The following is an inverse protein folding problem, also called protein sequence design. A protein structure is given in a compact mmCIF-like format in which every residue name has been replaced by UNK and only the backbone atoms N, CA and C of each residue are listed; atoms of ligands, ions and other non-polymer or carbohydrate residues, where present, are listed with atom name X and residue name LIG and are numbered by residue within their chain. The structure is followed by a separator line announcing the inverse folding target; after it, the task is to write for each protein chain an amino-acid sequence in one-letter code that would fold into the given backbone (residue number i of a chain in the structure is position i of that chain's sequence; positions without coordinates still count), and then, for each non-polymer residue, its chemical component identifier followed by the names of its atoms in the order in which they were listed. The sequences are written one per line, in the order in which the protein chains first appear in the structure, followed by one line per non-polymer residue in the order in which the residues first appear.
data_IF_053329612398
#
_entry.id   IF_053329612398
#
_cell.length_a   1.000
_cell.length_b   1.000
_cell.length_c   1.000
_cell.angle_alpha   90.00
_cell.angle_beta   90.00
_cell.angle_gamma   90.00
#
_symmetry.space_group_name_H-M   'P 1'
#
loop_
_entity.id
_entity.type
_entity.pdbx_description
1 polymer ?
#
# COMPACT_ATOMS: atom_id res chain seq x y z
N UNK A 1 31.14 13.87 -91.34
CA UNK A 1 29.52 13.01 -90.94
C UNK A 1 29.62 12.49 -90.21
N UNK A 2 28.83 11.92 -89.23
CA UNK A 2 28.13 12.58 -89.02
C UNK A 2 28.08 12.05 -87.60
N UNK A 3 27.19 12.80 -86.34
CA UNK A 3 27.27 12.56 -84.72
C UNK A 3 26.05 11.34 -84.51
N UNK A 4 26.02 10.64 -82.90
CA UNK A 4 25.27 10.98 -82.63
C UNK A 4 25.66 10.16 -81.16
N UNK A 5 25.34 10.97 -80.10
CA UNK A 5 25.10 11.05 -78.86
C UNK A 5 24.78 9.51 -78.22
N UNK A 6 25.42 9.21 -76.91
CA UNK A 6 24.79 9.50 -75.56
C UNK A 6 24.16 8.77 -75.18
N UNK A 7 24.61 7.71 -74.13
CA UNK A 7 23.47 7.60 -72.75
C UNK A 7 24.71 6.81 -72.26
N UNK A 8 24.86 7.00 -70.60
CA UNK A 8 25.21 6.76 -69.55
C UNK A 8 24.68 5.68 -68.53
N UNK A 9 25.88 4.44 -68.55
CA UNK A 9 25.06 3.52 -67.36
C UNK A 9 26.29 3.12 -66.71
N UNK A 10 26.86 3.85 -65.86
CA UNK A 10 28.02 3.02 -64.54
C UNK A 10 27.11 2.45 -63.53
N UNK A 11 27.22 0.89 -63.17
CA UNK A 11 26.70 0.47 -62.62
C UNK A 11 27.61 0.05 -61.78
N UNK A 12 28.44 0.79 -60.73
CA UNK A 12 29.30 0.72 -58.99
C UNK A 12 28.63 -0.05 -58.50
N UNK A 13 29.76 -1.39 -58.29
CA UNK A 13 29.02 -2.48 -56.82
C UNK A 13 29.36 -1.07 -55.47
N UNK A 14 28.49 -1.24 -55.00
CA UNK A 14 28.68 -0.09 -53.69
C UNK A 14 27.77 -1.35 -52.05
N UNK A 15 28.96 -1.97 -51.52
CA UNK A 15 29.47 -2.83 -50.76
C UNK A 15 28.33 -1.81 -49.34
N UNK A 16 27.60 -1.93 -49.14
CA UNK A 16 27.09 -1.17 -47.77
C UNK A 16 26.86 -2.15 -47.06
N UNK A 17 28.35 -1.97 -46.16
CA UNK A 17 28.05 -2.12 -44.81
C UNK A 17 27.50 -1.89 -43.87
N UNK A 18 25.66 -2.73 -43.13
CA UNK A 18 24.98 -2.14 -42.59
C UNK A 18 25.63 -2.53 -41.11
N UNK A 19 26.01 -0.99 -40.74
CA UNK A 19 26.49 -0.64 -39.08
C UNK A 19 25.23 -0.40 -38.34
N UNK A 20 24.58 -2.15 -37.87
CA UNK A 20 23.88 -1.84 -37.12
C UNK A 20 24.41 -0.74 -35.74
N UNK A 21 23.63 0.16 -36.30
CA UNK A 21 23.76 1.19 -34.24
C UNK A 21 23.24 0.99 -33.58
N UNK A 22 23.79 -0.43 -32.68
CA UNK A 22 22.86 -0.63 -31.57
C UNK A 22 23.29 0.86 -30.34
N UNK A 23 21.80 1.19 -30.32
CA UNK A 23 21.87 1.81 -29.04
C UNK A 23 22.17 0.75 -28.07
N UNK A 24 23.47 1.19 -27.23
CA UNK A 24 23.18 0.32 -25.86
C UNK A 24 22.64 1.15 -25.01
N UNK A 25 21.72 0.16 -24.47
CA UNK A 25 20.99 0.66 -23.92
C UNK A 25 21.67 1.04 -22.59
N UNK A 26 22.19 2.24 -21.61
CA UNK A 26 22.52 2.69 -20.65
C UNK A 26 21.73 2.15 -19.62
N UNK A 27 21.76 1.06 -19.05
CA UNK A 27 21.92 0.78 -17.76
C UNK A 27 22.03 1.47 -16.92
N UNK A 28 21.12 2.80 -16.81
CA UNK A 28 21.22 3.76 -15.74
C UNK A 28 20.89 2.72 -14.33
N UNK A 29 22.16 2.58 -13.66
CA UNK A 29 21.80 1.33 -12.52
C UNK A 29 21.26 2.49 -11.26
N UNK A 30 20.18 1.67 -10.86
CA UNK A 30 18.96 1.61 -10.45
C UNK A 30 19.56 1.93 -8.68
N UNK A 31 19.58 2.66 -7.90
CA UNK A 31 20.22 2.47 -6.75
C UNK A 31 18.74 2.05 -5.69
N UNK A 32 19.03 1.33 -5.24
CA UNK A 32 17.80 0.42 -4.33
C UNK A 32 17.79 0.93 -2.57
N UNK A 33 16.93 2.15 -2.08
CA UNK A 33 16.80 2.40 -1.17
C UNK A 33 15.85 1.23 0.05
N UNK A 34 16.08 1.59 1.39
CA UNK A 34 15.15 0.99 2.28
C UNK A 34 15.36 2.06 2.92
N UNK A 35 13.34 1.90 3.72
CA UNK A 35 13.37 2.61 5.14
C UNK A 35 13.73 2.15 6.26
N UNK A 36 14.73 0.83 5.91
CA UNK A 36 15.83 0.49 7.32
C UNK A 36 16.80 1.30 7.34
N UNK A 37 17.25 1.90 6.11
CA UNK A 37 18.42 2.63 6.13
C UNK A 37 18.70 4.13 6.37
N UNK A 38 19.87 4.13 7.35
CA UNK A 38 20.34 5.40 7.86
C UNK A 38 20.62 6.37 6.92
N UNK A 39 20.03 6.99 6.34
CA UNK A 39 20.78 7.63 5.13
C UNK A 39 20.66 8.93 5.41
N UNK A 40 21.41 9.98 5.61
CA UNK A 40 21.46 10.87 5.33
C UNK A 40 20.94 12.17 4.87
N UNK A 41 20.61 13.27 5.13
CA UNK A 41 20.24 14.43 3.88
C UNK A 41 21.42 14.84 2.99
N UNK A 42 22.53 14.84 3.30
CA UNK A 42 23.44 15.08 2.86
C UNK A 42 23.60 13.56 1.66
N UNK A 43 23.48 12.37 1.91
CA UNK A 43 23.46 11.16 1.54
C UNK A 43 22.40 11.44 -0.12
N UNK A 44 20.80 11.58 0.68
CA UNK A 44 20.09 11.67 -0.18
C UNK A 44 20.33 12.98 -1.18
N UNK A 45 21.07 13.61 -0.78
CA UNK A 45 21.08 14.84 -1.89
C UNK A 45 22.46 14.25 -3.04
N UNK A 46 23.42 13.50 -2.52
CA UNK A 46 23.92 13.12 -3.51
C UNK A 46 23.50 11.98 -4.26
N UNK A 47 21.90 11.62 -4.87
CA UNK A 47 21.16 11.03 -5.30
C UNK A 47 20.17 11.67 -5.76
N UNK A 48 20.09 13.54 -6.07
CA UNK A 48 19.65 13.95 -6.84
C UNK A 48 19.39 13.73 -8.26
N UNK A 49 18.49 13.27 -8.92
CA UNK A 49 18.40 13.13 -10.71
C UNK A 49 18.64 11.71 -10.63
N UNK A 50 19.25 11.32 -9.77
CA UNK A 50 18.94 9.67 -10.21
C UNK A 50 17.83 9.07 -10.17
N UNK A 51 18.03 7.48 -10.90
CA UNK A 51 16.57 6.59 -10.80
C UNK A 51 17.03 5.44 -9.31
N UNK A 52 15.72 5.60 -8.69
CA UNK A 52 15.74 4.97 -7.50
C UNK A 52 15.11 3.70 -7.32
N UNK A 53 14.76 3.16 -6.43
CA UNK A 53 13.69 2.08 -6.12
C UNK A 53 13.80 1.90 -4.76
N UNK A 54 12.85 2.00 -4.46
CA UNK A 54 12.28 1.56 -2.86
C UNK A 54 10.87 0.61 -2.67
N UNK A 55 10.67 -0.03 -1.69
CA UNK A 55 8.97 -0.90 -1.28
C UNK A 55 8.97 -0.22 0.22
N UNK A 56 7.41 -0.42 -0.21
CA UNK A 56 6.75 0.44 0.84
C UNK A 56 5.56 0.04 1.21
N UNK A 57 4.53 0.48 1.72
CA UNK A 57 3.08 0.25 1.80
C UNK A 57 2.66 2.36 0.94
N UNK A 58 1.23 2.05 0.54
CA UNK A 58 0.81 3.09 0.19
C UNK A 58 -0.05 3.93 1.26
N UNK A 59 0.29 5.16 1.66
CA UNK A 59 -0.82 6.04 2.99
C UNK A 59 -1.95 5.95 2.54
N UNK A 60 -3.14 5.25 3.79
CA UNK A 60 -4.13 5.49 3.15
C UNK A 60 -4.99 7.07 3.37
N UNK A 61 -3.83 8.19 3.68
CA UNK A 61 -4.28 9.95 3.61
C UNK A 61 -3.52 10.18 2.16
N UNK A 62 -3.13 9.16 1.24
CA UNK A 62 -2.67 9.71 -0.43
C UNK A 62 -4.21 10.03 -1.14
N UNK A 63 -3.54 11.33 -1.70
CA UNK A 63 -5.03 12.05 -2.71
C UNK A 63 -5.61 10.76 -3.65
N UNK A 64 -6.75 11.28 -3.54
CA UNK A 64 -7.98 10.48 -3.63
C UNK A 64 -7.10 10.06 -5.44
N UNK A 65 -6.88 11.16 -6.59
CA UNK A 65 -6.88 11.44 -7.65
C UNK A 65 -5.68 10.63 -8.28
N UNK A 66 -5.08 10.08 -7.13
CA UNK A 66 -3.78 9.06 -7.48
C UNK A 66 -2.64 9.97 -7.96
N UNK A 67 -2.53 11.04 -8.22
CA UNK A 67 -1.31 12.38 -8.85
C UNK A 67 0.00 12.38 -7.86
N UNK A 68 -0.22 11.75 -7.05
CA UNK A 68 1.36 11.16 -5.94
C UNK A 68 0.25 10.38 -4.93
N UNK A 69 1.34 9.25 -4.06
CA UNK A 69 1.14 8.88 -2.91
C UNK A 69 2.17 9.28 -1.40
N UNK A 70 1.77 9.17 -0.61
CA UNK A 70 2.54 9.01 -0.01
C UNK A 70 2.71 7.20 0.90
N UNK A 71 4.77 6.98 -0.08
CA UNK A 71 4.69 5.80 0.67
C UNK A 71 5.11 5.38 1.58
N UNK A 72 5.27 4.54 2.30
CA UNK A 72 5.20 4.65 3.61
C UNK A 72 5.71 3.32 4.36
N UNK A 73 6.37 3.19 4.97
CA UNK A 73 7.70 2.10 6.13
C UNK A 73 6.70 0.77 6.60
N UNK A 74 5.33 1.16 6.80
CA UNK A 74 4.39 0.56 7.39
C UNK A 74 2.84 0.86 6.84
N UNK A 75 2.09 -0.47 6.72
CA UNK A 75 0.73 0.04 5.89
C UNK A 75 -0.32 0.76 7.63
N UNK A 76 -0.83 1.42 6.65
CA UNK A 76 -2.28 2.26 8.02
C UNK A 76 -1.29 3.38 8.66
N UNK A 77 -0.58 3.53 8.46
CA UNK A 77 -0.10 4.12 9.29
C UNK A 77 -0.73 5.71 9.09
N UNK A 78 -1.40 6.10 9.86
CA UNK A 78 -2.20 7.63 10.34
C UNK A 78 -1.85 8.66 9.87
N UNK A 79 -0.53 9.21 9.47
CA UNK A 79 0.50 10.42 10.25
C UNK A 79 1.26 10.49 8.88
N UNK A 80 1.75 11.07 7.98
CA UNK A 80 2.82 11.06 6.98
C UNK A 80 4.12 11.45 7.13
N UNK A 81 3.77 12.62 7.86
CA UNK A 81 4.76 13.45 8.26
C UNK A 81 4.81 14.44 9.85
N UNK A 82 4.00 13.19 10.61
CA UNK A 82 4.24 13.61 12.18
C UNK A 82 4.83 14.15 13.31
N UNK A 83 6.45 13.80 12.25
CA UNK A 83 7.63 13.95 12.56
C UNK A 83 8.16 14.92 11.59
N UNK A 84 8.01 16.22 11.73
CA UNK A 84 8.76 17.07 10.65
C UNK A 84 10.12 16.51 10.49
N UNK A 85 10.60 16.72 8.86
CA UNK A 85 11.92 16.71 9.18
C UNK A 85 13.17 16.44 9.33
N UNK A 86 12.97 15.65 9.14
CA UNK A 86 14.27 14.30 10.00
C UNK A 86 15.88 14.62 9.52
N UNK A 87 16.96 14.54 9.77
CA UNK A 87 18.10 14.72 8.75
C UNK A 87 18.83 13.52 8.48
N UNK A 88 17.17 12.11 8.31
CA UNK A 88 18.03 10.99 7.75
C UNK A 88 16.50 10.58 6.75
N UNK A 89 16.41 9.68 5.97
CA UNK A 89 15.70 9.30 5.36
C UNK A 89 14.16 9.14 5.95
N UNK A 90 12.95 9.56 6.04
CA UNK A 90 12.17 9.82 6.54
C UNK A 90 11.13 8.67 6.77
N UNK A 91 10.40 7.64 7.09
CA UNK A 91 9.66 6.83 7.21
C UNK A 91 8.44 6.97 6.03
N UNK A 92 8.28 7.76 5.44
CA UNK A 92 7.23 8.54 4.91
C UNK A 92 8.49 9.16 3.40
N UNK A 93 8.23 8.71 1.97
CA UNK A 93 8.70 9.74 1.22
C UNK A 93 7.27 9.94 0.21
N UNK A 94 7.49 10.85 -0.72
CA UNK A 94 6.07 11.45 -1.71
C UNK A 94 6.67 10.95 -3.02
N UNK A 95 5.77 9.98 -3.88
CA UNK A 95 5.83 9.64 -5.05
C UNK A 95 5.25 10.03 -6.11
N UNK A 96 5.56 10.65 -7.24
CA UNK A 96 5.07 11.45 -7.91
C UNK A 96 4.24 10.69 -9.41
N UNK A 97 3.44 10.60 -9.94
CA UNK A 97 2.51 9.92 -11.41
C UNK A 97 3.76 10.69 -12.38
N UNK A 98 4.02 9.82 -13.77
CA UNK A 98 4.24 10.54 -14.52
C UNK A 98 3.13 11.62 -15.05
N UNK A 99 3.39 12.66 -15.08
CA UNK A 99 2.54 13.35 -16.40
C UNK A 99 1.08 12.79 -16.81
N UNK A 100 -0.22 13.33 -16.36
CA UNK A 100 -1.10 12.78 -16.62
C UNK A 100 -1.56 11.02 -16.38
N UNK A 101 -0.72 10.64 -15.63
CA UNK A 101 -1.15 9.16 -15.05
C UNK A 101 -1.91 9.52 -13.61
N UNK A 102 -1.98 8.42 -12.97
CA UNK A 102 -2.27 8.64 -11.67
C UNK A 102 -2.46 6.60 -11.47
N UNK A 103 -1.92 6.90 -9.69
CA UNK A 103 -1.46 5.65 -9.39
C UNK A 103 -3.15 5.08 -8.86
N UNK A 104 -3.40 4.02 -8.41
CA UNK A 104 -4.22 2.94 -8.37
C UNK A 104 -4.02 2.39 -6.81
N UNK A 105 -4.73 2.86 -5.73
CA UNK A 105 -4.11 2.44 -4.53
C UNK A 105 -4.33 1.15 -4.07
N UNK A 106 -3.36 0.74 -3.01
CA UNK A 106 -3.44 -1.03 -2.98
C UNK A 106 -2.88 -0.98 -1.39
N UNK A 107 -3.23 -1.85 -0.64
CA UNK A 107 -3.26 -2.13 0.53
C UNK A 107 -2.01 -3.25 0.95
N UNK A 108 -1.54 -3.77 -0.49
CA UNK A 108 -0.17 -4.83 -0.39
C UNK A 108 0.83 -3.86 -0.60
N UNK A 109 1.55 -4.36 -0.50
CA UNK A 109 3.36 -3.55 -0.80
C UNK A 109 3.59 -3.39 -1.86
N UNK A 110 4.48 -2.35 -2.03
CA UNK A 110 4.44 -1.88 -3.68
C UNK A 110 5.88 -1.52 -4.06
N UNK A 111 6.54 -1.76 -4.75
CA UNK A 111 7.50 -1.51 -4.88
C UNK A 111 7.72 -0.54 -6.54
N UNK A 112 8.21 0.89 -6.01
CA UNK A 112 8.48 1.99 -6.93
C UNK A 112 9.53 2.48 -7.52
N UNK A 113 9.45 2.86 -8.58
CA UNK A 113 10.97 2.94 -9.30
C UNK A 113 10.36 4.51 -9.82
N UNK A 114 11.41 5.64 -9.82
CA UNK A 114 11.68 6.81 -10.27
C UNK A 114 12.54 7.51 -10.20
N UNK A 115 12.65 9.29 -10.68
CA UNK A 115 13.73 9.67 -10.55
C UNK A 115 13.43 10.33 -8.93
N UNK A 116 14.61 10.41 -7.81
CA UNK A 116 14.80 11.43 -6.94
C UNK A 116 15.19 12.46 -7.15
N UNK A 117 14.21 13.53 -6.62
CA UNK A 117 14.54 15.14 -6.75
C UNK A 117 14.48 15.51 -5.26
N UNK A 118 15.39 15.97 -5.15
CA UNK A 118 15.80 17.45 -4.03
C UNK A 118 15.12 18.89 -4.10
N UNK A 119 14.56 18.91 -3.13
CA UNK A 119 14.20 20.32 -3.71
C UNK A 119 13.26 20.71 -2.73
N UNK A 120 12.41 22.08 -1.81
CA UNK A 120 11.83 22.21 -0.95
C UNK A 120 10.43 22.40 -1.31
N UNK A 121 9.48 21.55 -1.11
CA UNK A 121 8.53 21.60 -1.47
C UNK A 121 7.09 21.72 -0.73
N UNK A 122 5.75 22.53 -0.91
CA UNK A 122 4.81 22.08 0.14
C UNK A 122 3.76 21.16 -0.62
N UNK A 123 3.18 20.44 -1.00
CA UNK A 123 2.06 19.92 -1.76
C UNK A 123 1.12 19.98 -1.59
N UNK A 124 -0.30 19.75 -2.18
CA UNK A 124 -1.85 20.43 -2.11
C UNK A 124 -2.34 19.60 -0.48
N UNK A 125 -2.07 19.00 0.21
CA UNK A 125 -2.55 19.07 1.24
C UNK A 125 -1.73 19.57 2.31
N UNK A 126 -0.97 20.59 2.50
CA UNK A 126 -0.02 21.41 2.92
C UNK A 126 1.28 20.76 3.54
N UNK A 127 1.33 19.67 2.90
CA UNK A 127 3.01 18.54 3.67
C UNK A 127 3.99 19.28 3.30
N UNK A 128 4.94 19.58 4.12
CA UNK A 128 6.42 20.35 3.48
C UNK A 128 7.12 18.80 3.77
N UNK A 129 8.27 18.89 2.44
CA UNK A 129 9.30 17.71 2.34
C UNK A 129 10.50 18.59 1.74
N UNK A 130 11.66 17.98 1.34
CA UNK A 130 13.18 18.19 1.36
C UNK A 130 13.41 17.59 -0.08
N UNK A 131 12.95 16.64 -0.48
CA UNK A 131 13.03 15.28 -1.42
C UNK A 131 11.49 14.66 -1.79
N UNK A 132 11.41 13.92 -3.19
CA UNK A 132 10.35 13.29 -3.16
C UNK A 132 10.66 12.46 -4.35
N UNK A 133 10.06 11.51 -4.89
CA UNK A 133 10.27 10.38 -6.21
C UNK A 133 9.12 10.74 -7.12
N UNK A 134 9.71 11.47 -8.43
CA UNK A 134 8.82 12.16 -9.55
C UNK A 134 9.14 10.83 -11.06
N UNK A 135 8.00 11.32 -11.61
CA UNK A 135 7.79 9.76 -12.91
C UNK A 135 8.10 8.70 -12.58
N UNK A 136 7.52 8.14 -11.59
CA UNK A 136 7.78 7.23 -10.67
C UNK A 136 6.80 5.77 -11.71
N UNK A 137 7.22 4.76 -11.78
CA UNK A 137 6.25 3.15 -11.77
C UNK A 137 5.86 2.64 -10.52
N UNK A 138 4.75 2.40 -10.76
CA UNK A 138 4.55 1.47 -9.24
C UNK A 138 4.32 0.16 -9.87
N UNK A 139 4.85 -1.00 -9.44
CA UNK A 139 3.99 -2.46 -9.15
C UNK A 139 4.46 -3.11 -8.08
N UNK A 140 3.73 -4.23 -8.10
CA UNK A 140 3.60 -5.05 -6.68
C UNK A 140 4.80 -5.47 -6.38
N UNK A 141 5.16 -5.37 -5.16
CA UNK A 141 6.69 -5.53 -4.54
C UNK A 141 6.38 -7.50 -4.53
N UNK A 142 7.72 -7.90 -4.47
CA UNK A 142 8.00 -9.55 -4.58
C UNK A 142 8.41 -9.73 -3.14
N UNK A 143 7.23 -10.31 -2.36
CA UNK A 143 7.82 -10.26 -1.11
C UNK A 143 8.31 -11.50 -0.36
N UNK A 144 9.05 -12.36 -1.28
CA UNK A 144 9.53 -13.72 -0.99
C UNK A 144 10.81 -13.20 -0.33
N UNK A 145 11.28 -12.40 -0.36
CA UNK A 145 12.76 -12.01 0.49
C UNK A 145 12.46 -10.88 1.59
N UNK A 146 11.28 -10.90 1.54
CA UNK A 146 10.52 -9.81 2.87
C UNK A 146 10.37 -10.65 4.22
N UNK A 147 10.17 -9.92 5.46
CA UNK A 147 10.06 -10.43 6.71
C UNK A 147 8.75 -11.44 7.09
N UNK A 148 8.84 -11.89 7.54
CA UNK A 148 7.92 -12.96 7.82
C UNK A 148 6.60 -12.22 8.32
N UNK A 149 6.42 -11.18 8.59
CA UNK A 149 5.21 -10.62 9.02
C UNK A 149 4.99 -9.80 7.66
N UNK A 150 5.50 -9.20 6.85
CA UNK A 150 5.12 -8.77 5.57
C UNK A 150 4.62 -9.86 4.64
N UNK A 151 5.31 -11.39 4.72
CA UNK A 151 4.33 -12.48 3.89
C UNK A 151 3.25 -12.70 4.43
N UNK A 152 3.19 -12.81 5.64
CA UNK A 152 1.69 -13.35 6.31
C UNK A 152 0.37 -11.80 5.99
N UNK A 153 0.87 -10.70 6.34
CA UNK A 153 0.15 -9.70 5.97
C UNK A 153 -0.32 -9.74 4.35
N UNK A 154 0.54 -9.96 3.95
CA UNK A 154 0.28 -9.92 2.31
C UNK A 154 -0.48 -11.09 1.95
N UNK A 155 -0.36 -12.01 2.40
CA UNK A 155 -0.81 -13.10 2.29
C UNK A 155 -2.52 -13.21 2.29
N UNK A 156 -2.37 -12.61 3.80
CA UNK A 156 -4.18 -12.37 4.29
C UNK A 156 -5.06 -11.23 3.60
N UNK A 157 -4.03 -10.52 3.50
CA UNK A 157 -4.83 -8.89 2.36
C UNK A 157 -4.85 -9.46 1.54
N UNK A 158 -4.47 -10.40 0.22
CA UNK A 158 -4.78 -11.00 -0.87
C UNK A 158 -5.65 -11.47 -0.68
N UNK A 159 -6.32 -12.26 0.30
CA UNK A 159 -6.94 -13.32 0.64
C UNK A 159 -8.64 -12.80 1.00
N UNK A 160 -8.49 -11.32 1.34
CA UNK A 160 -9.86 -10.67 1.23
C UNK A 160 -9.72 -10.35 3.11
N UNK A 161 -9.04 -10.74 3.62
CA UNK A 161 -8.93 -10.86 5.51
C UNK A 161 -9.34 -9.68 5.78
N UNK A 162 -8.60 -8.21 5.55
CA UNK A 162 -9.29 -7.07 6.12
C UNK A 162 -9.99 -6.35 5.73
N UNK A 163 -10.94 -7.10 4.65
CA UNK A 163 -12.29 -6.69 4.11
C UNK A 163 -12.99 -6.93 4.80
N UNK A 164 -13.35 -8.13 4.59
CA UNK A 164 -14.20 -9.26 5.90
C UNK A 164 -14.00 -9.41 7.09
N UNK A 165 -12.90 -8.62 8.16
CA UNK A 165 -12.88 -8.48 9.26
C UNK A 165 -13.84 -7.00 9.42
N UNK A 166 -13.01 -6.01 8.31
CA UNK A 166 -13.85 -4.92 9.08
C UNK A 166 -15.50 -4.95 9.12
N UNK A 167 -15.87 -5.19 7.57
CA UNK A 167 -17.20 -5.80 7.05
C UNK A 167 -18.16 -6.23 8.25
N UNK A 168 -17.30 -7.26 9.27
CA UNK A 168 -18.03 -8.04 10.45
C UNK A 168 -17.80 -6.80 11.29
N UNK A 169 -16.97 -6.38 11.88
CA UNK A 169 -16.54 -5.34 12.62
C UNK A 169 -17.75 -4.14 13.07
N UNK A 170 -17.64 -3.88 11.23
CA UNK A 170 -19.07 -2.67 11.56
C UNK A 170 -19.91 -2.79 11.81
N UNK A 171 -20.62 -4.12 11.05
CA UNK A 171 -21.81 -4.93 11.85
C UNK A 171 -22.01 -4.45 12.95
N UNK A 172 -21.24 -5.31 13.83
CA UNK A 172 -21.17 -5.50 15.32
C UNK A 172 -21.47 -3.86 15.79
N UNK A 173 -20.52 -3.18 15.37
CA UNK A 173 -20.44 -1.20 15.84
C UNK A 173 -21.43 -1.11 15.83
N UNK A 174 -21.87 -1.37 14.49
CA UNK A 174 -23.39 -0.61 14.46
C UNK A 174 -24.68 -0.85 14.86
N UNK A 175 -24.46 -2.07 15.59
CA UNK A 175 -25.89 -2.70 16.71
C UNK A 175 -25.83 -2.23 17.62
N UNK A 176 -23.85 -2.29 18.60
CA UNK A 176 -23.51 -1.68 19.78
C UNK A 176 -24.11 -0.79 19.92
N UNK A 177 -23.56 0.16 18.78
CA UNK A 177 -23.44 1.49 18.75
C UNK A 177 -25.35 2.31 18.42
N UNK A 178 -25.99 1.39 18.28
CA UNK A 178 -26.97 1.82 17.19
C UNK A 178 -27.81 3.41 17.48
N UNK A 179 -28.07 3.37 19.11
CA UNK A 179 -28.31 5.02 19.77
C UNK A 179 -27.70 5.70 18.96
N UNK A 180 -26.29 5.94 19.22
CA UNK A 180 -24.98 6.90 18.53
C UNK A 180 -25.51 6.62 17.01
N UNK A 181 -26.23 6.16 15.81
CA UNK A 181 -26.16 6.03 14.66
C UNK A 181 -27.40 6.58 14.38
N UNK A 182 -28.55 6.55 15.32
CA UNK A 182 -29.94 6.60 15.02
C UNK A 182 -30.45 5.58 15.11
N UNK A 183 -30.44 4.47 15.12
CA UNK A 183 -30.87 3.36 14.10
C UNK A 183 -31.89 2.82 15.33
N UNK A 184 -32.98 2.26 14.52
CA UNK A 184 -34.63 1.83 15.23
C UNK A 184 -34.12 0.57 15.93
N UNK A 185 -34.44 -0.04 16.71
CA UNK A 185 -33.96 -1.14 17.19
C UNK A 185 -34.62 -2.17 16.91
N UNK A 186 -35.80 -1.91 16.35
CA UNK A 186 -36.01 -2.58 15.57
C UNK A 186 -35.65 -3.41 13.88
N UNK A 187 -34.77 -2.44 13.34
CA UNK A 187 -34.02 -2.61 12.48
C UNK A 187 -32.68 -3.55 12.16
N UNK A 188 -32.51 -3.41 13.62
CA UNK A 188 -30.98 -3.87 13.97
C UNK A 188 -31.32 -5.57 13.68
N UNK A 189 -30.19 -6.24 12.67
CA UNK A 189 -29.83 -7.64 12.02
C UNK A 189 -29.34 -8.02 12.89
N UNK A 190 -28.99 -9.42 12.93
CA UNK A 190 -28.41 -10.39 13.32
C UNK A 190 -27.25 -9.91 12.94
N UNK A 191 -25.68 -10.61 13.32
CA UNK A 191 -24.45 -10.74 12.66
C UNK A 191 -24.60 -11.96 12.20
N UNK A 192 -24.21 -12.84 10.93
CA UNK A 192 -24.09 -13.56 10.07
C UNK A 192 -22.52 -14.47 10.94
N UNK A 193 -22.61 -15.33 11.86
CA UNK A 193 -21.80 -16.04 12.81
C UNK A 193 -20.93 -16.46 11.02
N UNK A 194 -21.09 -17.20 10.37
CA UNK A 194 -20.47 -18.20 9.34
C UNK A 194 -19.73 -17.40 8.78
N UNK A 195 -19.53 -16.62 8.52
CA UNK A 195 -18.80 -15.55 7.85
C UNK A 195 -17.31 -15.51 8.75
N UNK A 196 -17.21 -16.11 10.00
CA UNK A 196 -15.67 -16.22 10.53
C UNK A 196 -15.52 -17.71 9.83
N UNK A 197 -16.14 -18.61 9.47
CA UNK A 197 -15.17 -19.62 9.15
C UNK A 197 -15.01 -19.29 7.57
N UNK A 198 -15.58 -18.59 6.93
CA UNK A 198 -14.26 -17.86 6.04
C UNK A 198 -13.34 -17.27 6.23
N UNK A 199 -13.18 -16.22 7.36
CA UNK A 199 -11.50 -15.93 7.93
C UNK A 199 -11.22 -16.72 8.40
N UNK A 200 -11.51 -17.58 9.09
CA UNK A 200 -10.84 -19.56 9.79
C UNK A 200 -10.08 -20.04 8.43
N UNK A 201 -10.93 -20.48 6.83
CA UNK A 201 -10.18 -20.60 6.35
C UNK A 201 -9.09 -19.63 5.18
N UNK A 202 -8.85 -18.23 5.04
CA UNK A 202 -7.67 -17.95 5.19
C UNK A 202 -6.67 -17.75 5.69
N UNK A 203 -7.07 -18.75 6.39
CA UNK A 203 -5.46 -19.05 7.36
C UNK A 203 -5.19 -20.36 7.22
N UNK A 204 -5.42 -21.35 6.37
CA UNK A 204 -5.43 -22.88 6.12
C UNK A 204 -3.84 -22.31 5.44
N UNK A 205 -2.96 -23.26 6.34
CA UNK A 205 -2.14 -23.18 4.99
C UNK A 205 -0.76 -22.77 5.63
N UNK A 206 -0.95 -21.65 6.51
CA UNK A 206 -0.13 -20.61 7.70
C UNK A 206 0.42 -21.39 8.54
N UNK A 207 1.45 -21.03 9.26
CA UNK A 207 1.88 -21.35 10.41
C UNK A 207 1.34 -20.56 11.73
N UNK A 208 0.44 -21.33 12.64
CA UNK A 208 -0.54 -20.29 13.75
C UNK A 208 0.42 -20.01 14.36
N UNK A 209 1.68 -19.84 15.10
CA UNK A 209 2.77 -19.46 15.68
C UNK A 209 2.99 -17.95 15.33
N UNK A 210 2.61 -17.93 14.07
CA UNK A 210 3.05 -16.73 13.50
C UNK A 210 2.22 -15.81 13.65
N UNK A 211 0.68 -15.89 13.73
CA UNK A 211 -0.36 -14.82 13.57
C UNK A 211 -1.57 -15.25 14.71
N UNK A 212 -1.42 -15.49 16.06
CA UNK A 212 -2.04 -16.27 17.22
C UNK A 212 -2.30 -14.99 17.91
N UNK A 213 -1.68 -13.34 17.56
CA UNK A 213 -2.19 -12.63 18.38
C UNK A 213 -3.81 -12.11 17.29
N UNK A 214 -3.33 -12.09 15.93
CA UNK A 214 -4.98 -11.67 14.47
C UNK A 214 -5.89 -12.65 15.57
N UNK A 215 -5.38 -14.38 15.59
CA UNK A 215 -6.47 -15.14 16.22
C UNK A 215 -7.22 -14.88 17.31
N UNK A 216 -6.37 -14.02 18.41
CA UNK A 216 -6.80 -14.01 19.57
C UNK A 216 -7.68 -12.78 19.65
N UNK A 217 -7.58 -11.80 18.59
CA UNK A 217 -8.78 -10.95 18.18
C UNK A 217 -9.89 -11.10 17.27
N UNK A 218 -9.60 -11.82 16.69
CA UNK A 218 -10.86 -12.75 15.73
C UNK A 218 -11.92 -13.69 16.78
N UNK A 219 -11.34 -14.52 17.18
CA UNK A 219 -11.71 -15.23 18.60
C UNK A 219 -12.76 -14.45 19.85
N UNK A 220 -12.24 -12.85 19.87
CA UNK A 220 -12.85 -11.80 20.46
C UNK A 220 -14.27 -11.07 19.88
N UNK A 221 -13.88 -11.17 18.40
CA UNK A 221 -15.05 -10.00 17.71
C UNK A 221 -16.01 -11.47 17.21
N UNK A 222 -16.06 -12.63 17.15
CA UNK A 222 -17.05 -13.80 17.04
C UNK A 222 -17.71 -14.39 18.44
N UNK A 223 -16.94 -13.92 19.50
CA UNK A 223 -17.72 -14.13 20.77
C UNK A 223 -18.62 -12.88 21.12
N UNK A 224 -17.89 -11.55 20.37
CA UNK A 224 -19.21 -10.44 20.66
C UNK A 224 -20.05 -10.36 19.73
N UNK A 225 -19.86 -10.97 18.66
CA UNK A 225 -21.01 -11.25 17.68
C UNK A 225 -21.91 -11.91 17.76
N UNK A 226 -21.70 -12.95 18.51
CA UNK A 226 -22.36 -14.31 19.52
C UNK A 226 -23.57 -13.46 20.40
N UNK A 227 -22.67 -12.56 21.42
CA UNK A 227 -23.44 -11.58 22.47
C UNK A 227 -24.39 -10.96 21.65
N UNK A 228 -23.81 -10.15 20.48
CA UNK A 228 -25.05 -8.98 20.07
C UNK A 228 -26.07 -9.99 19.71
N UNK A 229 -26.38 -10.78 18.61
CA UNK A 229 -27.64 -12.29 18.37
C UNK A 229 -28.56 -12.31 19.11
N UNK A 230 -27.78 -12.73 20.33
CA UNK A 230 -28.38 -13.31 21.76
C UNK A 230 -28.92 -11.47 22.10
N UNK A 231 -28.37 -10.71 22.29
CA UNK A 231 -29.21 -9.71 23.22
C UNK A 231 -30.08 -8.99 22.41
N UNK A 232 -29.76 -8.83 20.52
CA UNK A 232 -30.68 -8.68 19.43
C UNK A 232 -32.33 -9.45 20.43
N UNK A 233 -31.75 -10.74 19.93
CA UNK A 233 -33.44 -11.82 19.95
C UNK A 233 -33.82 -11.73 21.33
N UNK A 234 -33.53 -11.26 22.14
CA UNK A 234 -33.62 -11.07 23.92
C UNK A 234 -34.41 -9.69 23.99
N UNK A 235 -33.96 -8.22 23.01
CA UNK A 235 -34.65 -6.90 23.34
C UNK A 235 -33.56 -6.77 24.32
N UNK A 236 -32.69 -7.21 24.91
CA UNK A 236 -31.43 -6.59 25.88
C UNK A 236 -30.92 -5.42 25.67
N UNK A 237 -31.90 -4.35 24.99
CA UNK A 237 -30.54 -3.39 24.61
C UNK A 237 -29.38 -2.78 25.51
N UNK A 238 -29.60 -2.87 26.87
CA UNK A 238 -28.67 -2.82 28.61
C UNK A 238 -27.38 -2.89 28.26
N UNK A 239 -27.19 -4.47 27.69
CA UNK A 239 -25.99 -5.23 27.51
C UNK A 239 -25.52 -4.93 26.68
N UNK A 240 -26.27 -4.66 25.53
CA UNK A 240 -25.97 -4.27 23.83
C UNK A 240 -24.99 -3.15 24.04
N UNK A 241 -25.54 -2.14 24.44
CA UNK A 241 -24.92 -1.05 24.55
C UNK A 241 -23.04 -1.03 25.57
N UNK A 242 -23.38 -1.97 26.53
CA UNK A 242 -21.97 -2.43 27.29
C UNK A 242 -20.84 -3.25 26.36
N UNK A 243 -21.30 -3.74 25.66
CA UNK A 243 -20.39 -4.53 24.49
C UNK A 243 -19.13 -3.51 24.10
N UNK A 244 -19.73 -1.86 24.08
CA UNK A 244 -18.78 -0.86 23.15
C UNK A 244 -17.36 -1.29 23.62
N UNK A 245 -16.79 -0.77 24.69
CA UNK A 245 -15.97 -1.07 25.38
C UNK A 245 -15.25 -2.41 24.71
N UNK A 246 -15.25 -3.39 24.98
CA UNK A 246 -15.20 -4.81 23.87
C UNK A 246 -14.46 -4.76 22.42
N UNK A 247 -15.57 -3.70 21.61
CA UNK A 247 -15.16 -3.38 20.56
C UNK A 247 -13.79 -2.35 20.07
N UNK A 248 -13.53 -1.40 21.36
CA UNK A 248 -12.21 -0.89 21.42
C UNK A 248 -11.26 -1.76 21.16
N UNK A 249 -10.91 -2.47 22.53
CA UNK A 249 -10.17 -3.28 22.47
C UNK A 249 -9.63 -4.20 21.34
N UNK A 250 -11.02 -4.76 20.80
CA UNK A 250 -10.77 -5.60 19.07
C UNK A 250 -10.39 -4.48 18.03
N UNK A 251 -10.95 -3.22 18.36
CA UNK A 251 -10.47 -2.10 17.14
C UNK A 251 -8.61 -2.19 17.18
N UNK A 252 -8.48 -1.92 18.15
CA UNK A 252 -6.75 -1.82 18.80
C UNK A 252 -6.12 -3.11 18.46
N UNK A 253 -6.55 -4.26 18.89
CA UNK A 253 -5.86 -5.68 18.96
C UNK A 253 -5.68 -5.94 17.18
N UNK A 254 -6.89 -5.23 16.10
CA UNK A 254 -6.61 -5.39 14.55
C UNK A 254 -5.47 -4.43 14.29
N UNK A 255 -5.72 -3.37 14.58
CA UNK A 255 -4.81 -1.85 14.37
C UNK A 255 -3.62 -2.13 14.41
N UNK A 256 -3.15 -2.80 15.56
CA UNK A 256 -1.84 -3.18 16.09
C UNK A 256 -1.21 -4.65 15.63
N UNK A 257 -1.77 -5.39 14.80
CA UNK A 257 -1.36 -6.69 13.92
C UNK A 257 -1.47 -5.87 12.33
N UNK A 258 -2.61 -5.02 12.17
CA UNK A 258 -2.18 -4.20 10.50
C UNK A 258 -1.28 -3.47 10.11
N UNK A 259 -0.47 -2.65 11.33
CA UNK A 259 0.58 -1.83 11.29
C UNK A 259 2.03 -2.68 11.95
N UNK A 260 1.53 -3.66 12.15
CA UNK A 260 2.84 -4.84 12.66
C UNK A 260 3.81 -4.77 11.25
N UNK A 261 3.93 -5.17 9.89
CA UNK A 261 4.72 -5.21 8.91
C UNK A 261 6.00 -3.70 8.79
N UNK A 262 7.00 -4.12 8.91
CA UNK A 262 7.96 -2.58 8.48
C UNK A 262 9.04 -3.35 7.93
N UNK A 263 8.99 -2.62 6.54
CA UNK A 263 10.40 -1.90 6.08
C UNK A 263 11.83 -1.17 6.84
#
# INVERSE_FOLDING_TARGET
METKKLLIYIFLLSFTIGGCFSSVEVSSEVVELSFSDTLSFEEIKKLDGKKVSIVGFMSTTSPLDGSYIYLQNMPYQSCPFCVPNTNVLANTIAVYAPKGQSFKFTDLPVKVTGKLIVEDITDQLGYFYNYRIVDADIERANVQSLSREIRIYTELVEKGFVDLFIDILEKVDRAVGHHRYNIDRGELETIDIERFSEIEEMFIGLNKDDYRDILDVIDQLKNIAEKVNGFIEEENWGELILLSRSLEDIFVGFLNWLTKPSF
#
